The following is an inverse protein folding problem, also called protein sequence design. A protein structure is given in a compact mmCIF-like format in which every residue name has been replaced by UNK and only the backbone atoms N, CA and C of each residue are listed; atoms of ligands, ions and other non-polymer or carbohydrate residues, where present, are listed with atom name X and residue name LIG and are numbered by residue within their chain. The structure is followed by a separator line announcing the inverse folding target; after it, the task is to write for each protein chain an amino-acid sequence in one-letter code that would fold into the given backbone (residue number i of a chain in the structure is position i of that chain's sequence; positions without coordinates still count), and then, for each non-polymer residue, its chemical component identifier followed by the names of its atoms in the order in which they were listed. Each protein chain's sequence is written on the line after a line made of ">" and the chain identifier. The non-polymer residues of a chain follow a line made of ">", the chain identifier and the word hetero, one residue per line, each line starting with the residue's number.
data_IF_292495148540
#
_entry.id   IF_292495148540
#
_cell.length_a   1.000
_cell.length_b   1.000
_cell.length_c   1.000
_cell.angle_alpha   90.00
_cell.angle_beta   90.00
_cell.angle_gamma   90.00
#
_symmetry.space_group_name_H-M   'P 1'
#
loop_
_entity.id
_entity.type
_entity.pdbx_description
1 polymer ?
#
# COMPACT_ATOMS: atom_id res chain seq x y z
N UNK A 1 -3.00 -4.78 -21.27
CA UNK A 1 -4.10 -5.11 -20.15
C UNK A 1 -4.85 -6.22 -21.75
N UNK A 2 -4.96 -7.38 -20.57
CA UNK A 2 -5.27 -8.96 -21.16
C UNK A 2 -6.46 -9.41 -20.47
N UNK A 3 -7.60 -10.37 -20.91
CA UNK A 3 -8.37 -11.41 -19.98
C UNK A 3 -6.91 -12.20 -20.00
N UNK A 4 -7.54 -13.07 -18.75
CA UNK A 4 -6.85 -14.67 -18.98
C UNK A 4 -7.56 -14.90 -18.01
N UNK A 5 -7.57 -16.52 -17.58
CA UNK A 5 -8.17 -17.27 -16.93
C UNK A 5 -8.64 -16.79 -14.99
N UNK A 6 -9.53 -16.60 -15.14
CA UNK A 6 -9.86 -15.90 -13.59
C UNK A 6 -9.61 -14.59 -13.21
N UNK A 7 -9.11 -13.54 -14.04
CA UNK A 7 -8.52 -12.67 -13.51
C UNK A 7 -7.98 -11.60 -14.97
N UNK A 8 -6.87 -10.64 -15.07
CA UNK A 8 -6.60 -10.06 -16.28
C UNK A 8 -4.81 -10.06 -15.96
N UNK A 9 -4.05 -9.74 -17.04
CA UNK A 9 -3.22 -9.27 -16.94
C UNK A 9 -2.48 -8.01 -17.29
N UNK A 10 -1.43 -7.92 -16.69
CA UNK A 10 -0.96 -6.07 -16.38
C UNK A 10 0.13 -5.61 -17.03
N UNK A 11 0.31 -5.25 -17.87
CA UNK A 11 1.93 -4.81 -18.67
C UNK A 11 2.26 -3.47 -18.15
N UNK A 12 1.34 -2.42 -17.40
CA UNK A 12 2.31 -1.46 -17.14
C UNK A 12 3.45 -1.11 -16.20
N UNK A 13 3.54 -1.97 -15.71
CA UNK A 13 4.77 -1.94 -14.33
C UNK A 13 5.56 -2.75 -15.09
N UNK A 14 5.38 -3.92 -15.65
CA UNK A 14 6.44 -4.84 -16.38
C UNK A 14 7.55 -4.81 -17.24
N UNK A 15 8.07 -3.53 -17.26
CA UNK A 15 9.54 -2.79 -17.32
C UNK A 15 9.98 -2.93 -18.85
N UNK A 16 10.04 -4.08 -19.38
CA UNK A 16 9.67 -4.48 -20.91
C UNK A 16 8.97 -5.07 -21.38
N UNK A 17 8.83 -4.90 -22.85
CA UNK A 17 7.83 -4.84 -23.87
C UNK A 17 7.38 -6.81 -23.51
N UNK A 18 6.14 -6.67 -23.58
CA UNK A 18 5.22 -8.04 -23.15
C UNK A 18 5.02 -8.64 -22.03
N UNK A 19 6.06 -8.16 -21.34
CA UNK A 19 5.88 -8.73 -19.49
C UNK A 19 4.85 -8.14 -18.74
N UNK A 20 4.61 -8.59 -17.35
CA UNK A 20 4.06 -8.00 -16.75
C UNK A 20 3.45 -9.05 -15.50
N UNK A 21 2.36 -8.86 -14.65
CA UNK A 21 1.93 -9.92 -13.44
C UNK A 21 0.24 -9.88 -13.96
N UNK A 22 -0.08 -11.22 -13.25
CA UNK A 22 -1.67 -11.66 -13.49
C UNK A 22 -1.95 -10.94 -11.62
N UNK A 23 -3.13 -10.86 -11.91
CA UNK A 23 -4.33 -10.60 -10.78
C UNK A 23 -5.09 -11.57 -11.29
N UNK A 24 -5.20 -11.98 -10.35
CA UNK A 24 -6.51 -13.74 -10.24
C UNK A 24 -7.50 -13.90 -8.98
N UNK A 25 -8.14 -14.63 -9.04
CA UNK A 25 -9.25 -15.22 -7.76
C UNK A 25 -9.18 -16.64 -8.23
N UNK A 26 -7.82 -16.97 -8.90
CA UNK A 26 -7.41 -18.88 -8.40
C UNK A 26 -7.54 -19.07 -6.91
N UNK A 27 -7.64 -20.15 -6.92
CA UNK A 27 -7.44 -20.72 -5.79
C UNK A 27 -8.68 -20.45 -4.29
N UNK A 28 -9.45 -19.85 -4.76
CA UNK A 28 -10.56 -18.80 -3.89
C UNK A 28 -9.76 -17.70 -3.20
N UNK A 29 -8.72 -17.04 -3.81
CA UNK A 29 -7.79 -16.12 -3.20
C UNK A 29 -8.62 -14.88 -3.84
N UNK A 30 -9.33 -14.10 -3.67
CA UNK A 30 -10.60 -12.77 -4.14
C UNK A 30 -9.11 -11.39 -4.30
N UNK A 31 -8.07 -11.55 -4.67
CA UNK A 31 -7.41 -10.22 -5.37
C UNK A 31 -7.75 -9.68 -6.49
N UNK A 32 -8.53 -10.36 -7.67
CA UNK A 32 -8.92 -9.56 -8.53
C UNK A 32 -10.08 -8.94 -8.20
N UNK A 33 -11.33 -9.65 -7.64
CA UNK A 33 -12.49 -9.34 -7.15
C UNK A 33 -12.43 -7.73 -6.71
N UNK A 34 -11.73 -8.11 -5.56
CA UNK A 34 -10.92 -6.81 -4.69
C UNK A 34 -10.71 -5.67 -5.44
N UNK A 35 -9.05 -6.00 -6.21
CA UNK A 35 -8.93 -4.90 -7.41
C UNK A 35 -9.80 -4.23 -8.06
N UNK A 36 -10.79 -4.70 -8.36
CA UNK A 36 -12.21 -4.22 -9.30
C UNK A 36 -12.57 -3.85 -8.56
N UNK A 37 -13.17 -3.97 -7.17
CA UNK A 37 -14.13 -3.50 -6.27
C UNK A 37 -13.62 -1.79 -6.09
N UNK A 38 -11.81 -1.98 -5.55
CA UNK A 38 -11.56 -0.73 -5.25
C UNK A 38 -11.01 0.55 -6.04
N UNK A 39 -10.98 -0.43 -7.34
CA UNK A 39 -10.82 0.57 -8.69
C UNK A 39 -9.20 0.59 -8.87
N UNK A 40 -8.41 1.15 -9.85
CA UNK A 40 -7.37 1.37 -10.49
C UNK A 40 -6.80 2.81 -9.59
N UNK A 41 -7.52 3.94 -9.30
CA UNK A 41 -7.11 4.51 -8.86
C UNK A 41 -6.75 4.76 -6.92
N UNK A 42 -7.08 3.67 -6.39
CA UNK A 42 -7.09 3.17 -4.94
C UNK A 42 -6.14 2.31 -4.90
N UNK A 43 -6.08 1.34 -5.77
CA UNK A 43 -5.07 0.23 -5.99
C UNK A 43 -3.80 0.37 -6.47
N UNK A 44 -3.48 0.80 -7.63
CA UNK A 44 -2.52 0.65 -8.78
C UNK A 44 -2.54 -0.27 -9.73
N UNK A 45 -1.18 -0.30 -10.66
CA UNK A 45 -1.52 -1.48 -11.33
C UNK A 45 -0.32 -3.06 -10.26
N UNK A 46 -0.55 -3.84 -10.39
CA UNK A 46 0.07 -5.36 -9.61
C UNK A 46 1.91 -4.62 -9.89
N UNK A 47 2.71 -5.02 -9.38
CA UNK A 47 4.45 -4.63 -9.32
C UNK A 47 4.96 -5.59 -8.47
N UNK A 48 3.68 -7.06 -8.13
CA UNK A 48 3.99 -8.38 -8.12
C UNK A 48 3.64 -9.37 -8.60
N UNK A 49 4.34 -10.61 -8.62
CA UNK A 49 3.24 -11.70 -8.59
C UNK A 49 2.49 -12.05 -7.25
N UNK A 50 1.50 -13.11 -6.95
CA UNK A 50 1.19 -13.85 -5.93
C UNK A 50 2.76 -14.33 -5.06
N UNK A 51 2.97 -14.24 -3.95
CA UNK A 51 4.00 -14.78 -3.19
C UNK A 51 3.47 -15.33 -1.29
N UNK A 52 4.12 -15.87 -0.90
CA UNK A 52 3.99 -15.95 0.82
C UNK A 52 5.05 -15.04 1.11
N UNK A 53 4.37 -14.18 2.44
CA UNK A 53 4.84 -13.08 2.96
C UNK A 53 4.00 -12.77 4.22
N UNK A 54 5.10 -12.97 5.25
CA UNK A 54 4.52 -13.58 6.61
C UNK A 54 3.19 -14.30 7.59
N UNK A 55 3.19 -15.44 6.00
CA UNK A 55 2.49 -16.44 6.64
C UNK A 55 1.27 -16.47 5.77
N UNK A 56 1.27 -15.12 4.80
CA UNK A 56 0.07 -15.12 4.20
C UNK A 56 0.07 -15.19 2.09
N UNK A 57 -0.53 -15.46 1.51
CA UNK A 57 -0.18 -14.95 0.07
C UNK A 57 -0.63 -13.71 -0.15
N UNK A 58 0.16 -13.14 -0.78
CA UNK A 58 0.29 -11.68 -0.45
C UNK A 58 0.53 -11.27 -2.09
N UNK A 59 0.26 -10.06 -2.58
CA UNK A 59 0.32 -9.45 -3.80
C UNK A 59 0.65 -7.81 -3.81
N UNK A 60 1.47 -7.18 -4.48
CA UNK A 60 2.22 -5.67 -4.19
C UNK A 60 1.27 -5.47 -5.14
N UNK A 61 0.65 -3.86 -5.21
CA UNK A 61 0.47 -3.07 -6.38
C UNK A 61 0.65 -1.97 -6.14
N UNK A 62 0.76 -0.71 -7.02
CA UNK A 62 1.61 0.50 -6.59
C UNK A 62 1.21 1.08 -5.60
N UNK A 63 -0.26 0.87 -5.27
CA UNK A 63 0.04 1.85 -3.97
C UNK A 63 -1.11 0.98 -2.86
N UNK A 64 -1.25 -0.28 -2.68
CA UNK A 64 -0.96 -1.21 -1.36
C UNK A 64 -1.19 -2.35 -1.88
N UNK A 65 -0.73 -3.21 -0.97
CA UNK A 65 -0.24 -4.43 -0.73
C UNK A 65 -1.27 -5.64 -0.23
N UNK A 66 -2.11 -6.00 -0.86
CA UNK A 66 -3.18 -7.31 -0.72
C UNK A 66 -2.83 -8.42 0.04
N UNK A 67 -3.27 -9.16 1.13
CA UNK A 67 -2.72 -10.04 1.80
C UNK A 67 -4.48 -10.83 2.05
N UNK A 68 -4.28 -12.49 1.98
CA UNK A 68 -5.38 -13.00 1.80
C UNK A 68 -5.28 -13.96 3.14
N UNK A 69 -6.23 -13.30 3.99
CA UNK A 69 -6.26 -14.58 4.95
C UNK A 69 -7.46 -15.46 5.14
N UNK A 70 -6.83 -16.75 5.20
CA UNK A 70 -7.27 -17.86 4.99
C UNK A 70 -8.54 -17.94 6.25
N UNK A 71 -8.60 -17.38 7.24
CA UNK A 71 -9.19 -17.71 8.53
C UNK A 71 -10.04 -16.74 8.41
N UNK A 72 -10.19 -15.78 8.02
CA UNK A 72 -11.63 -14.97 7.36
C UNK A 72 -11.93 -15.08 6.01
N UNK A 73 -11.49 -15.72 4.90
CA UNK A 73 -11.67 -15.90 3.93
C UNK A 73 -11.98 -14.50 2.96
N UNK A 74 -10.71 -13.37 3.72
CA UNK A 74 -11.05 -11.83 3.06
C UNK A 74 -9.50 -11.49 2.99
N UNK A 75 -9.58 -10.24 2.00
CA UNK A 75 -8.63 -10.16 1.59
C UNK A 75 -8.79 -9.01 2.88
N UNK A 76 -6.90 -8.80 3.14
CA UNK A 76 -6.69 -8.00 4.43
C UNK A 76 -5.65 -6.27 3.16
N UNK A 77 -5.27 -5.72 3.93
CA UNK A 77 -4.02 -4.74 3.64
C UNK A 77 -2.94 -4.84 4.27
N UNK A 78 -1.28 -4.63 4.06
CA UNK A 78 -0.51 -4.43 4.88
C UNK A 78 -0.49 -3.19 5.20
N UNK A 79 0.20 -3.20 6.47
CA UNK A 79 0.64 -1.83 6.87
C UNK A 79 1.67 -1.50 6.28
N UNK A 80 2.14 -0.73 5.01
CA UNK A 80 3.27 -1.12 4.71
C UNK A 80 4.17 -0.04 5.12
N UNK A 81 3.85 1.34 5.66
CA UNK A 81 4.75 2.05 6.54
C UNK A 81 5.13 1.54 7.44
N UNK A 82 4.57 0.59 8.24
CA UNK A 82 4.65 0.31 9.49
C UNK A 82 5.78 -0.80 9.65
N UNK A 83 5.95 -1.84 8.56
CA UNK A 83 7.00 -2.68 7.61
C UNK A 83 7.72 -1.99 7.09
N UNK A 84 8.38 -1.09 6.92
CA UNK A 84 9.29 0.20 6.55
C UNK A 84 10.22 0.65 7.31
N UNK A 85 9.30 1.32 8.33
CA UNK A 85 9.80 1.56 10.10
C UNK A 85 10.29 0.39 10.75
N UNK A 86 9.96 -0.34 10.81
CA UNK A 86 10.42 -1.98 11.43
C UNK A 86 11.32 -2.67 10.72
N UNK A 87 11.82 -2.29 9.66
CA UNK A 87 12.99 -2.81 8.99
C UNK A 87 14.19 -1.27 8.44
N UNK A 88 13.85 -0.55 9.32
CA UNK A 88 14.76 0.85 9.85
C UNK A 88 15.02 1.46 8.38
N UNK A 89 14.00 1.61 7.52
CA UNK A 89 13.83 2.43 6.61
C UNK A 89 13.20 4.09 6.76
N UNK A 90 12.89 4.49 7.53
CA UNK A 90 12.60 5.92 7.87
C UNK A 90 13.01 6.55 7.31
N UNK A 91 14.45 7.01 7.72
CA UNK A 91 15.44 8.29 7.15
C UNK A 91 15.62 8.20 5.46
N UNK A 92 15.53 6.86 5.33
CA UNK A 92 15.56 6.78 4.02
C UNK A 92 14.94 7.01 2.99
N UNK A 93 13.21 6.93 3.41
CA UNK A 93 11.97 7.24 2.68
C UNK A 93 12.29 8.33 3.23
N UNK A 94 12.40 9.28 3.97
CA UNK A 94 12.55 10.15 4.20
C UNK A 94 13.03 11.62 3.16
N UNK A 95 14.79 11.12 3.60
CA UNK A 95 15.03 11.66 2.72
C UNK A 95 15.23 11.54 0.62
N UNK A 96 14.94 10.61 0.46
CA UNK A 96 14.38 9.50 -1.07
C UNK A 96 13.32 10.45 -1.37
N UNK A 97 12.17 10.03 -0.81
CA UNK A 97 10.37 10.17 -1.16
C UNK A 97 10.16 11.07 0.22
N UNK A 98 10.73 11.86 0.28
CA UNK A 98 10.22 12.92 1.23
C UNK A 98 9.17 12.59 2.45
N UNK A 99 8.81 11.04 2.83
CA UNK A 99 7.75 10.61 3.39
C UNK A 99 8.03 10.91 5.20
N UNK A 100 7.10 11.50 5.77
CA UNK A 100 7.35 11.83 7.32
C UNK A 100 8.00 10.68 8.30
N UNK A 101 8.89 10.74 9.07
CA UNK A 101 9.52 9.73 10.01
C UNK A 101 8.27 9.04 10.41
N UNK A 102 8.53 8.07 11.01
CA UNK A 102 7.02 7.57 12.47
C UNK A 102 7.37 8.29 13.04
N UNK A 103 5.96 8.93 13.76
CA UNK A 103 6.10 9.42 14.99
C UNK A 103 4.71 8.61 16.22
N UNK A 104 4.80 8.08 17.11
CA UNK A 104 4.21 7.77 18.27
C UNK A 104 3.15 8.38 18.48
N UNK A 105 1.87 8.39 18.95
CA UNK A 105 1.35 9.72 19.82
C UNK A 105 1.24 8.88 20.57
N UNK A 106 1.70 9.90 22.06
CA UNK A 106 2.04 9.68 23.67
C UNK A 106 0.03 9.57 23.89
N UNK A 107 -0.72 10.15 23.42
CA UNK A 107 -2.06 9.99 23.76
C UNK A 107 -2.94 8.72 23.78
N UNK A 108 -2.29 7.87 22.64
CA UNK A 108 -2.83 6.83 22.60
C UNK A 108 -2.55 5.31 23.66
N UNK A 109 -1.06 5.88 24.30
CA UNK A 109 -0.99 4.42 26.22
C UNK A 109 -1.96 5.16 26.85
N UNK A 110 -3.03 6.12 26.68
CA UNK A 110 -3.94 6.27 27.65
C UNK A 110 -5.18 5.27 27.96
N UNK A 111 -5.22 4.81 26.58
CA UNK A 111 -6.57 3.99 26.13
C UNK A 111 -6.00 2.47 25.63
N UNK A 112 -7.01 1.46 26.35
CA UNK A 112 -6.96 0.14 25.84
C UNK A 112 -7.33 -0.28 24.33
N UNK A 113 -6.01 -0.24 23.31
CA UNK A 113 -7.10 -0.71 21.39
C UNK A 113 -7.77 -2.18 21.70
N UNK A 114 -7.70 -3.21 23.07
CA UNK A 114 -8.64 -4.17 22.56
C UNK A 114 -10.12 -3.89 23.01
N UNK A 115 -10.56 -2.50 23.73
CA UNK A 115 -11.84 -2.15 23.73
C UNK A 115 -12.16 -1.39 22.56
N UNK A 116 -13.44 -1.85 22.61
CA UNK A 116 -14.26 -0.91 20.95
C UNK A 116 -13.75 0.89 21.60
N UNK A 117 -14.41 0.83 22.73
CA UNK A 117 -13.80 2.27 23.51
C UNK A 117 -12.52 2.88 23.41
N UNK A 118 -11.63 2.15 23.46
CA UNK A 118 -10.32 2.43 23.98
C UNK A 118 -9.51 2.87 22.32
N UNK A 119 -9.93 1.54 21.14
CA UNK A 119 -10.07 1.76 19.66
C UNK A 119 -10.61 3.16 19.35
N UNK A 120 -11.32 3.16 19.28
CA UNK A 120 -12.66 4.48 18.91
C UNK A 120 -11.54 6.03 19.40
N UNK A 121 -10.94 5.86 20.58
CA UNK A 121 -10.37 7.32 21.32
C UNK A 121 -8.68 7.42 20.61
N UNK A 122 -8.31 6.30 20.32
CA UNK A 122 -6.99 6.00 19.34
C UNK A 122 -7.26 6.45 17.83
N UNK A 123 -8.17 6.10 17.37
CA UNK A 123 -8.79 6.92 15.84
C UNK A 123 -8.71 8.02 16.12
N UNK A 124 -9.51 8.58 16.67
CA UNK A 124 -9.99 9.97 17.22
C UNK A 124 -8.26 10.77 17.33
N UNK A 125 -7.97 10.02 17.91
CA UNK A 125 -5.91 10.62 18.20
C UNK A 125 -5.29 10.96 16.71
N UNK A 126 -5.07 10.10 16.07
CA UNK A 126 -4.73 9.86 14.85
C UNK A 126 -5.08 10.66 13.59
N UNK A 127 -7.11 10.81 13.92
CA UNK A 127 -7.44 11.99 12.68
C UNK A 127 -7.43 13.16 13.14
N UNK A 128 -7.10 13.94 14.53
CA UNK A 128 -6.48 14.89 14.74
C UNK A 128 -5.30 15.86 13.65
N UNK A 129 -4.55 14.42 13.35
CA UNK A 129 -3.33 15.28 12.49
C UNK A 129 -3.90 15.07 11.19
N UNK A 130 -5.08 15.08 10.39
CA UNK A 130 -6.00 15.68 9.39
C UNK A 130 -5.91 16.59 9.90
N UNK A 131 -6.12 18.00 10.10
CA UNK A 131 -6.08 19.03 11.03
C UNK A 131 -5.46 20.23 10.31
N UNK A 132 -3.96 19.84 9.82
CA UNK A 132 -3.04 19.93 9.81
C UNK A 132 -3.39 20.33 8.00
N UNK A 133 -4.21 19.72 7.53
CA UNK A 133 -4.20 19.76 5.74
C UNK A 133 -5.71 19.98 5.58
N UNK A 134 -6.34 20.23 5.25
CA UNK A 134 -7.93 20.50 4.85
C UNK A 134 -7.63 19.94 3.22
N UNK A 135 -6.96 19.80 2.58
CA UNK A 135 -6.85 19.10 1.32
C UNK A 135 -7.15 17.86 0.88
N UNK A 136 -5.78 17.40 2.59
CA UNK A 136 -5.53 16.44 2.22
C UNK A 136 -7.18 15.51 3.08
N UNK A 137 -6.95 15.84 4.26
CA UNK A 137 -8.43 15.66 5.14
C UNK A 137 -9.92 15.21 4.03
N UNK A 138 -10.13 16.40 3.36
CA UNK A 138 -10.90 15.84 2.46
C UNK A 138 -11.03 14.65 1.45
N UNK A 139 -9.95 14.80 1.20
CA UNK A 139 -9.45 13.45 0.35
C UNK A 139 -9.58 12.34 1.01
N UNK A 140 -8.84 12.40 2.06
CA UNK A 140 -8.93 10.87 3.19
C UNK A 140 -10.40 10.51 3.57
N UNK A 141 -11.00 11.55 3.90
CA UNK A 141 -12.23 11.14 4.58
C UNK A 141 -13.61 10.45 3.22
N UNK A 142 -13.17 11.33 1.90
CA UNK A 142 -14.06 11.49 0.86
C UNK A 142 -14.28 9.73 1.04
N UNK A 143 -13.00 9.04 1.49
CA UNK A 143 -13.26 7.38 0.99
C UNK A 143 -13.75 6.38 2.43
N UNK A 144 -15.18 6.33 2.41
CA UNK A 144 -15.94 5.45 3.07
C UNK A 144 -14.67 4.20 3.61
N UNK A 145 -14.21 3.64 3.02
CA UNK A 145 -13.01 2.75 3.58
C UNK A 145 -11.86 3.08 4.13
N UNK A 146 -11.59 4.46 4.40
CA UNK A 146 -10.50 4.78 4.76
C UNK A 146 -9.57 3.83 5.83
N UNK A 147 -10.27 3.44 6.69
CA UNK A 147 -9.34 2.94 7.56
C UNK A 147 -9.19 1.16 7.03
N UNK A 148 -9.57 0.85 6.23
CA UNK A 148 -9.29 -0.56 5.55
C UNK A 148 -8.75 -0.41 4.43
N UNK A 149 -8.36 1.05 3.51
CA UNK A 149 -7.26 1.06 2.76
C UNK A 149 -6.06 1.92 3.04
N UNK A 150 -6.02 2.73 4.15
CA UNK A 150 -5.29 3.93 4.38
C UNK A 150 -4.84 3.50 5.59
N UNK A 151 -5.07 2.93 6.39
CA UNK A 151 -4.99 3.00 7.93
C UNK A 151 -5.17 4.17 9.02
N UNK A 152 -4.25 4.42 10.01
CA UNK A 152 -4.29 5.36 10.96
C UNK A 152 -3.67 6.19 10.34
N UNK A 153 -3.84 7.69 10.51
CA UNK A 153 -2.85 8.51 10.29
C UNK A 153 -1.95 8.88 11.36
N UNK A 154 -0.32 8.83 10.93
CA UNK A 154 0.60 8.50 11.38
C UNK A 154 1.23 10.22 12.02
N UNK A 155 1.82 10.99 10.59
CA UNK A 155 2.23 11.91 10.99
C UNK A 155 2.21 13.00 9.62
N UNK A 156 2.62 14.31 9.97
CA UNK A 156 2.60 14.98 8.95
C UNK A 156 3.32 16.28 8.49
N UNK A 157 3.78 16.38 7.30
CA UNK A 157 5.05 17.44 7.60
C UNK A 157 4.87 18.13 6.34
N UNK A 158 5.59 19.56 6.07
CA UNK A 158 5.80 19.62 4.96
C UNK A 158 7.69 19.73 4.51
N UNK A 159 7.96 19.76 3.04
CA UNK A 159 9.39 19.55 2.53
C UNK A 159 8.76 20.10 1.36
N UNK A 160 9.27 21.47 1.81
CA UNK A 160 9.54 22.30 0.34
C UNK A 160 8.30 22.82 0.05
N UNK A 161 8.22 22.19 -1.51
CA UNK A 161 6.47 22.21 -2.26
C UNK A 161 5.61 21.19 -2.15
N UNK A 162 5.96 20.31 -1.38
CA UNK A 162 5.13 19.27 -0.70
C UNK A 162 4.77 18.96 0.67
N UNK A 163 3.38 19.05 0.54
CA UNK A 163 2.62 18.85 2.16
C UNK A 163 2.21 17.51 2.13
N UNK A 164 2.82 16.58 2.98
CA UNK A 164 2.72 14.80 2.93
C UNK A 164 1.65 14.21 4.53
N UNK A 165 0.79 13.72 4.23
CA UNK A 165 0.93 12.74 5.05
C UNK A 165 1.24 11.71 5.57
N UNK A 166 1.77 11.13 6.42
CA UNK A 166 1.82 9.52 6.44
C UNK A 166 0.67 9.12 7.28
N UNK A 167 0.33 7.57 6.71
CA UNK A 167 -0.15 7.28 7.32
C UNK A 167 0.14 5.22 7.20
N UNK A 168 -0.59 4.55 7.88
CA UNK A 168 -0.36 3.15 8.02
C UNK A 168 0.02 2.48 6.81
N UNK A 169 -0.69 2.52 5.72
CA UNK A 169 -0.44 1.91 4.38
C UNK A 169 -0.33 2.92 3.54
N UNK A 170 -0.69 4.39 3.82
CA UNK A 170 -0.72 5.28 2.48
C UNK A 170 0.00 6.38 2.46
N UNK A 171 0.31 7.06 1.80
CA UNK A 171 1.33 8.67 1.91
C UNK A 171 0.44 9.25 0.87
N UNK A 172 -0.21 10.29 1.60
CA UNK A 172 -0.95 11.50 0.88
C UNK A 172 0.10 12.64 0.36
N UNK A 173 0.17 13.41 -0.86
CA UNK A 173 1.15 14.31 -1.35
C UNK A 173 -0.35 15.43 -1.62
N UNK A 174 0.17 16.87 -1.47
CA UNK A 174 -0.27 18.13 -1.68
C UNK A 174 0.70 18.39 -2.44
N UNK A 175 0.92 19.12 -3.80
CA UNK A 175 1.84 19.62 -4.72
C UNK A 175 1.84 21.29 -4.62
N UNK A 176 2.68 22.28 -3.95
CA UNK A 176 2.48 23.54 -4.09
C UNK A 176 2.79 24.51 -5.60
N UNK A 177 4.23 23.35 -6.28
CA UNK A 177 4.62 23.83 -7.46
C UNK A 177 4.99 22.65 -8.48
N UNK A 178 5.05 23.13 -9.40
CA UNK A 178 4.96 21.69 -10.43
C UNK A 178 5.96 21.11 -9.73
N UNK A 179 5.98 19.70 -10.78
CA UNK A 179 7.42 18.29 -10.79
C UNK A 179 6.70 17.21 -9.78
N UNK A 180 5.68 17.86 -9.28
CA UNK A 180 5.23 15.75 -8.54
C UNK A 180 4.59 15.14 -8.87
N UNK A 181 4.22 15.03 -10.64
CA UNK A 181 3.55 13.83 -11.01
C UNK A 181 1.81 14.02 -10.18
N UNK A 182 1.44 14.98 -9.32
CA UNK A 182 0.00 15.28 -8.94
C UNK A 182 -0.26 16.71 -9.59
N UNK A 183 -1.99 16.45 -9.90
CA UNK A 183 -2.29 18.28 -9.97
C UNK A 183 -2.10 18.79 -8.86
N UNK A 184 -1.71 20.33 -9.17
CA UNK A 184 -1.31 21.33 -7.94
C UNK A 184 -2.28 21.74 -7.03
N UNK A 185 -1.99 21.41 -5.80
CA UNK A 185 -3.20 22.26 -4.77
C UNK A 185 -4.13 20.83 -4.77
N UNK A 186 -3.71 19.29 -4.99
CA UNK A 186 -4.59 18.69 -4.88
C UNK A 186 -4.21 17.25 -3.95
N UNK A 187 -5.09 16.80 -3.30
CA UNK A 187 -4.11 15.17 -2.91
C UNK A 187 -4.40 14.20 -3.70
N UNK A 188 -2.99 13.85 -3.58
CA UNK A 188 -2.60 12.48 -4.20
C UNK A 188 -2.28 11.19 -3.40
N UNK A 189 -2.23 10.30 -4.05
CA UNK A 189 -1.58 9.14 -3.10
C UNK A 189 -0.45 8.88 -3.67
N UNK A 190 0.28 8.77 -3.07
CA UNK A 190 2.00 7.96 -3.47
C UNK A 190 1.53 6.21 -3.77
N UNK A 191 2.82 5.97 -4.52
CA UNK A 191 2.93 4.68 -4.82
C UNK A 191 3.49 3.93 -3.87
N UNK A 192 3.14 3.71 -2.76
CA UNK A 192 3.80 3.16 -1.34
C UNK A 192 4.01 1.52 -1.71
N UNK A 193 2.82 1.08 -2.48
CA UNK A 193 3.60 -0.38 -2.92
C UNK A 193 4.83 -0.30 -3.41
N UNK A 194 5.26 0.16 -4.24
CA UNK A 194 6.47 0.11 -5.19
C UNK A 194 7.51 0.37 -3.97
N UNK A 195 7.33 1.30 -2.60
CA UNK A 195 8.40 1.73 -2.01
C UNK A 195 8.77 -0.09 -1.08
N UNK A 196 8.26 -0.95 -0.95
CA UNK A 196 8.56 -2.23 -1.11
C UNK A 196 9.33 -2.93 -1.72
N UNK A 197 9.47 -2.90 -3.18
CA UNK A 197 10.74 -2.94 -3.70
C UNK A 197 11.71 -2.00 -3.92
N UNK A 198 11.64 -1.11 -3.76
CA UNK A 198 12.31 0.09 -3.88
C UNK A 198 13.53 0.28 -2.63
N UNK A 199 12.75 -0.24 -1.93
CA UNK A 199 13.72 -0.16 -0.16
C UNK A 199 14.05 -1.81 0.00
N UNK A 200 13.63 -2.64 -0.50
CA UNK A 200 14.45 -4.49 -0.83
C UNK A 200 13.48 -5.09 0.44
N UNK A 201 12.08 -4.59 0.60
CA UNK A 201 11.39 -5.88 1.36
C UNK A 201 10.87 -6.47 0.39
N UNK A 202 10.42 -6.53 -0.97
CA UNK A 202 9.97 -7.43 -1.44
C UNK A 202 10.80 -7.99 -2.65
N UNK A 203 11.62 -8.96 -2.76
CA UNK A 203 12.67 -8.72 -3.96
C UNK A 203 12.48 -10.29 -4.76
N UNK A 204 13.38 -10.41 -5.85
CA UNK A 204 13.47 -11.86 -6.14
C UNK A 204 12.38 -12.15 -7.58
N UNK A 205 12.11 -13.59 -7.18
CA UNK A 205 11.05 -13.69 -8.20
C UNK A 205 9.54 -13.30 -8.20
N UNK A 206 9.19 -12.62 -6.84
CA UNK A 206 7.87 -12.30 -6.56
C UNK A 206 8.20 -10.70 -7.59
N UNK A 207 8.64 -10.06 -7.62
CA UNK A 207 8.93 -8.77 -8.30
C UNK A 207 9.16 -8.67 -9.88
N UNK A 208 9.84 -9.85 -10.60
CA UNK A 208 10.27 -9.78 -11.53
C UNK A 208 9.19 -10.23 -12.60
N UNK A 209 9.03 -9.34 -13.89
CA UNK A 209 7.80 -9.63 -14.62
C UNK A 209 8.05 -10.43 -15.07
N UNK A 210 6.73 -11.04 -16.06
CA UNK A 210 6.58 -12.40 -16.50
C UNK A 210 6.17 -12.49 -17.92
N UNK A 211 6.42 -13.60 -19.06
CA UNK A 211 5.35 -13.46 -20.09
C UNK A 211 3.74 -13.71 -19.77
N UNK A 212 2.91 -13.04 -20.51
CA UNK A 212 1.71 -13.87 -20.49
C UNK A 212 1.35 -15.14 -20.72
N UNK A 213 2.19 -16.04 -21.62
CA UNK A 213 2.16 -17.05 -21.92
C UNK A 213 2.34 -17.84 -20.38
N UNK A 214 3.40 -17.47 -19.33
CA UNK A 214 4.00 -17.80 -18.29
C UNK A 214 2.77 -17.41 -16.97
N UNK A 215 2.22 -16.61 -17.01
CA UNK A 215 0.99 -16.41 -16.46
C UNK A 215 -0.48 -16.94 -16.46
N UNK A 216 -0.75 -17.48 -18.05
CA UNK A 216 -1.62 -18.26 -18.36
C UNK A 216 -1.79 -19.40 -17.67
N UNK A 217 -0.37 -20.26 -17.66
CA UNK A 217 0.05 -21.48 -17.55
C UNK A 217 0.34 -21.44 -15.51
N UNK A 218 0.03 -20.18 -15.25
CA UNK A 218 -0.34 -20.23 -14.04
C UNK A 218 1.06 -20.25 -12.93
N UNK A 219 2.05 -19.03 -13.51
CA UNK A 219 3.15 -18.66 -12.76
C UNK A 219 2.92 -18.24 -11.55
N UNK A 220 3.30 -19.05 -10.50
CA UNK A 220 3.54 -18.98 -9.02
C UNK A 220 4.74 -18.55 -8.82
N UNK A 221 4.75 -18.00 -7.54
CA UNK A 221 5.86 -18.15 -6.90
C UNK A 221 6.01 -18.34 -5.13
N UNK A 222 6.66 -19.84 -5.20
CA UNK A 222 6.79 -20.69 -4.03
C UNK A 222 8.10 -19.91 -3.08
N UNK A 223 8.56 -19.51 -3.45
CA UNK A 223 9.87 -18.93 -2.32
C UNK A 223 9.29 -17.50 -1.59
N UNK A 224 9.26 -17.51 -0.73
CA UNK A 224 9.39 -16.29 0.07
C UNK A 224 9.99 -14.91 0.00
N UNK A 225 9.95 -13.95 -0.31
CA UNK A 225 10.76 -13.18 0.54
C UNK A 225 10.84 -13.25 1.97
N UNK A 226 12.31 -12.99 2.46
CA UNK A 226 12.44 -13.28 3.85
C UNK A 226 11.47 -12.40 4.72
N UNK A 227 11.02 -12.65 5.79
CA UNK A 227 10.32 -11.84 7.05
C UNK A 227 11.04 -10.90 7.11
N UNK A 228 10.21 -9.59 7.99
CA UNK A 228 10.74 -8.86 8.03
C UNK A 228 11.95 -9.03 9.29
N UNK A 229 12.80 -8.85 9.60
CA UNK A 229 13.47 -8.71 11.34
C UNK A 229 12.50 -8.45 12.28
N UNK A 230 12.12 -9.34 12.94
CA UNK A 230 11.48 -9.49 14.40
C UNK A 230 12.23 -8.52 15.12
#
# INVERSE_FOLDING_TARGET
>A
DEAIPGGHFYRQTGQESGNGYAVTDADGIMFYETFQRLGLSNVGYPVSHRFPYAGLTTQAFQKVVMQWNPSTQAVQFLNIMDVLSDAGKDNALSQVRQVPLHQALPADSLYDPSTPAGFEAIVQNHLSILDQNPTIKARFLAETSWLELYGLPINYRVFGNVQVLRSQRQVFQVWTAAGGGCPLNEACLANTGDFMKEFDIFTGAAVQPVSIEQARAGYEVTDGTPAPPT
#
